data_IF_320640332566
#
_entry.id   IF_320640332566
#
_cell.length_a   1.000
_cell.length_b   1.000
_cell.length_c   1.000
_cell.angle_alpha   90.00
_cell.angle_beta   90.00
_cell.angle_gamma   90.00
#
_symmetry.space_group_name_H-M   'P 1'
#
loop_
_entity.id
_entity.type
_entity.pdbx_description
1 polymer ?
#
# COMPACT_ATOMS: atom_id res chain seq x y z
N UNK A 1 -7.13 -25.02 17.62
CA UNK A 1 -8.78 -24.51 17.39
C UNK A 1 -8.66 -23.08 17.72
N UNK A 2 -8.87 -22.78 18.91
CA UNK A 2 -8.79 -21.55 19.31
C UNK A 2 -7.98 -20.36 18.96
N UNK A 3 -6.37 -20.81 19.14
CA UNK A 3 -5.64 -20.03 17.97
C UNK A 3 -5.86 -19.17 16.92
N UNK A 4 -6.54 -20.34 16.17
CA UNK A 4 -6.74 -20.01 14.40
C UNK A 4 -7.89 -18.76 14.57
N UNK A 5 -8.84 -19.20 15.45
CA UNK A 5 -10.14 -17.95 15.20
C UNK A 5 -9.33 -16.91 16.11
N UNK A 6 -8.63 -16.83 16.73
CA UNK A 6 -7.54 -15.69 17.36
C UNK A 6 -7.21 -15.00 16.24
N UNK A 7 -6.64 -15.78 15.40
CA UNK A 7 -5.63 -14.91 14.20
C UNK A 7 -6.95 -14.50 13.03
N UNK A 8 -7.54 -15.30 12.99
CA UNK A 8 -8.77 -14.98 11.73
C UNK A 8 -9.53 -13.70 12.44
N UNK A 9 -10.12 -13.76 13.50
CA UNK A 9 -10.04 -12.44 13.99
C UNK A 9 -9.34 -11.40 14.24
N UNK A 10 -8.68 -11.61 14.51
CA UNK A 10 -7.10 -10.30 14.49
C UNK A 10 -6.84 -9.70 12.82
N UNK A 11 -6.82 -10.44 12.27
CA UNK A 11 -7.42 -10.27 10.42
C UNK A 11 -8.50 -9.85 10.00
N UNK A 12 -9.81 -9.73 10.61
CA UNK A 12 -10.77 -9.26 9.87
C UNK A 12 -10.52 -7.74 10.73
N UNK A 13 -10.12 -7.60 12.30
CA UNK A 13 -9.89 -6.57 12.87
C UNK A 13 -9.42 -5.27 12.47
N UNK A 14 -8.09 -6.24 12.04
CA UNK A 14 -7.25 -5.55 11.23
C UNK A 14 -7.34 -4.75 10.21
N UNK A 15 -8.12 -5.69 9.03
CA UNK A 15 -8.70 -5.07 7.73
C UNK A 15 -10.08 -4.18 8.00
N UNK A 16 -10.66 -4.17 8.68
CA UNK A 16 -11.57 -3.41 9.56
C UNK A 16 -10.91 -2.06 9.70
N UNK A 17 -9.60 -1.96 10.67
CA UNK A 17 -9.51 -0.80 11.09
C UNK A 17 -8.74 -0.14 9.92
N UNK A 18 -8.18 -0.85 8.88
CA UNK A 18 -7.28 0.06 7.74
C UNK A 18 -8.68 0.61 6.69
N UNK A 19 -9.81 0.06 6.72
CA UNK A 19 -11.27 0.60 5.78
C UNK A 19 -11.78 2.10 7.08
N UNK A 20 -11.78 2.00 8.29
CA UNK A 20 -11.94 2.34 8.74
C UNK A 20 -10.95 4.02 9.23
N UNK A 21 -9.81 3.88 8.99
CA UNK A 21 -8.71 5.05 8.78
C UNK A 21 -9.33 5.72 7.14
N UNK A 22 -9.42 4.93 6.12
CA UNK A 22 -9.93 5.66 5.11
C UNK A 22 -11.38 6.13 5.04
N UNK A 23 -12.13 5.91 5.85
CA UNK A 23 -13.54 6.39 6.01
C UNK A 23 -13.22 7.71 6.86
N UNK A 24 -12.80 7.91 7.86
CA UNK A 24 -12.06 8.65 8.69
C UNK A 24 -11.50 9.68 7.82
N UNK A 25 -10.74 9.59 6.67
CA UNK A 25 -10.20 10.89 5.73
C UNK A 25 -11.77 11.49 5.40
N UNK A 26 -12.61 10.67 4.46
CA UNK A 26 -13.76 11.72 3.93
C UNK A 26 -14.52 12.09 5.42
N UNK A 27 -14.47 11.70 6.42
CA UNK A 27 -15.49 12.16 7.80
C UNK A 27 -14.50 13.62 8.26
N UNK A 28 -13.33 13.67 7.99
CA UNK A 28 -12.53 14.58 8.06
C UNK A 28 -12.47 15.67 7.53
N UNK A 29 -12.38 15.69 6.58
CA UNK A 29 -11.97 16.52 5.39
C UNK A 29 -13.54 16.85 5.12
N UNK A 30 -14.73 16.46 4.71
CA UNK A 30 -15.93 16.63 4.59
C UNK A 30 -16.62 17.46 5.60
N UNK A 31 -16.28 17.05 6.82
CA UNK A 31 -16.06 17.89 8.26
C UNK A 31 -15.49 19.40 8.18
N UNK A 32 -14.58 19.49 7.74
CA UNK A 32 -13.98 20.79 7.56
C UNK A 32 -13.94 21.62 6.47
N UNK A 33 -14.39 20.98 5.12
CA UNK A 33 -15.43 22.13 4.21
C UNK A 33 -16.47 22.39 4.19
N UNK A 34 -17.15 21.75 5.29
CA UNK A 34 -18.53 22.18 6.04
C UNK A 34 -19.86 21.18 5.50
N UNK A 35 -19.52 20.26 4.87
CA UNK A 35 -20.29 18.94 3.98
C UNK A 35 -21.40 18.41 5.60
N UNK A 36 -22.41 18.76 5.43
CA UNK A 36 -23.32 17.99 5.88
C UNK A 36 -23.21 16.31 6.23
N UNK A 37 -22.65 15.42 7.78
CA UNK A 37 -22.54 14.70 7.52
C UNK A 37 -23.70 13.43 8.66
N UNK A 38 -24.39 12.78 7.75
CA UNK A 38 -25.06 12.10 8.57
C UNK A 38 -25.05 11.24 9.19
N UNK A 39 -24.26 10.51 9.18
CA UNK A 39 -23.52 8.73 10.07
C UNK A 39 -22.03 8.84 9.42
N UNK A 40 -21.06 8.64 10.57
CA UNK A 40 -20.20 8.06 10.85
C UNK A 40 -19.83 6.55 10.96
N UNK A 41 -19.44 5.40 10.88
CA UNK A 41 -20.25 3.84 11.21
C UNK A 41 -18.81 3.15 10.93
N UNK A 42 -18.47 2.31 11.83
CA UNK A 42 -17.24 1.42 12.28
C UNK A 42 -18.00 -0.02 12.08
N UNK A 43 -17.61 -0.44 10.62
CA UNK A 43 -18.43 -1.91 10.33
C UNK A 43 -19.58 -1.91 9.78
N UNK A 44 -20.52 -3.44 9.30
CA UNK A 44 -21.65 -3.07 8.64
C UNK A 44 -22.98 -3.64 9.04
N UNK A 45 -23.87 -4.12 8.83
CA UNK A 45 -24.79 -4.95 9.60
C UNK A 45 -25.61 -4.50 10.64
N UNK A 46 -26.37 -4.86 11.83
CA UNK A 46 -26.98 -4.38 12.92
C UNK A 46 -26.08 -3.90 13.68
N UNK A 47 -26.71 -2.40 14.07
CA UNK A 47 -25.82 -1.70 15.01
C UNK A 47 -25.85 -2.10 16.60
N UNK A 48 -24.70 -2.46 17.06
CA UNK A 48 -24.69 -2.94 18.10
C UNK A 48 -24.40 -1.77 19.69
N UNK A 49 -23.93 -0.83 18.60
CA UNK A 49 -23.49 0.24 19.75
C UNK A 49 -23.52 1.87 18.67
N UNK A 50 -24.36 3.12 19.77
CA UNK A 50 -24.17 4.07 18.76
C UNK A 50 -24.83 5.55 19.64
N UNK A 51 -24.15 6.44 18.90
CA UNK A 51 -24.84 7.54 20.02
C UNK A 51 -24.61 9.14 18.80
N UNK A 52 -25.60 10.02 19.02
CA UNK A 52 -25.60 11.11 18.36
C UNK A 52 -24.55 12.16 19.29
N UNK A 53 -23.84 13.15 18.21
CA UNK A 53 -23.00 14.03 18.35
C UNK A 53 -23.24 15.19 17.43
N UNK A 54 -23.48 16.31 17.80
CA UNK A 54 -23.77 17.25 16.79
C UNK A 54 -24.55 16.86 15.79
N UNK A 55 -25.69 16.65 15.80
CA UNK A 55 -26.29 16.09 14.55
C UNK A 55 -25.75 15.11 13.60
N UNK A 56 -24.39 14.29 13.57
CA UNK A 56 -23.83 13.25 13.36
C UNK A 56 -24.18 12.14 13.84
N UNK A 57 -24.64 11.00 13.59
CA UNK A 57 -24.56 9.61 14.30
C UNK A 57 -23.57 8.92 13.82
N UNK A 58 -22.77 8.08 15.21
CA UNK A 58 -21.65 7.63 15.07
C UNK A 58 -22.30 5.74 15.20
N UNK A 59 -21.74 4.73 14.70
CA UNK A 59 -22.75 3.60 15.50
C UNK A 59 -21.22 2.68 15.27
N UNK A 60 -20.96 1.54 16.14
CA UNK A 60 -20.57 0.44 16.14
C UNK A 60 -21.14 -0.95 15.39
N UNK A 61 -20.78 -1.61 14.39
CA UNK A 61 -21.96 -2.83 13.70
C UNK A 61 -21.39 -3.77 14.06
N UNK A 62 -22.31 -5.00 13.88
CA UNK A 62 -21.58 -6.18 13.95
C UNK A 62 -20.87 -6.79 13.22
N UNK A 63 -20.71 -6.38 11.81
CA UNK A 63 -19.70 -6.65 11.35
C UNK A 63 -17.97 -6.15 11.02
N UNK A 64 -17.07 -6.34 11.81
CA UNK A 64 -15.75 -5.54 11.46
C UNK A 64 -15.44 -5.37 10.68
N UNK A 65 -16.23 -6.03 8.84
CA UNK A 65 -15.67 -6.07 7.83
C UNK A 65 -15.96 -4.44 7.15
N UNK A 66 -14.92 -3.54 7.63
CA UNK A 66 -15.60 -2.45 7.11
C UNK A 66 -16.29 -0.93 7.71
N UNK A 67 -16.51 0.01 7.22
CA UNK A 67 -17.46 1.13 7.30
C UNK A 67 -17.69 1.65 6.72
N UNK A 68 -18.54 3.17 6.83
CA UNK A 68 -18.96 4.26 5.57
C UNK A 68 -18.90 5.30 6.47
N UNK A 69 -18.86 6.68 5.88
CA UNK A 69 -19.14 7.88 5.65
C UNK A 69 -20.11 8.33 5.07
N UNK A 70 -21.66 8.75 5.32
CA UNK A 70 -22.44 8.79 4.56
C UNK A 70 -22.88 10.33 5.01
N UNK A 71 -22.89 11.15 3.87
CA UNK A 71 -23.05 13.05 3.69
C UNK A 71 -24.11 12.86 3.01
N UNK A 72 -24.91 14.23 3.54
CA UNK A 72 -26.06 14.92 3.20
C UNK A 72 -26.49 15.03 1.94
N UNK A 73 -27.18 14.53 1.07
CA UNK A 73 -27.70 14.85 -0.59
C UNK A 73 -26.17 14.06 -1.21
N UNK A 74 -25.59 13.16 -0.84
CA UNK A 74 -24.40 12.27 -1.67
C UNK A 74 -24.71 12.24 -2.58
N UNK A 75 -26.22 11.18 -2.80
CA UNK A 75 -26.33 10.45 -3.97
C UNK A 75 -28.01 10.99 -4.83
N UNK A 76 -28.93 11.95 -4.12
CA UNK A 76 -29.49 12.52 -4.18
C UNK A 76 -29.69 14.63 -4.02
N UNK A 77 -30.57 14.82 -5.08
CA UNK A 77 -31.03 16.06 -5.17
C UNK A 77 -31.20 16.36 -3.65
N UNK A 78 -30.76 17.38 -2.66
CA UNK A 78 -31.14 17.98 -1.17
C UNK A 78 -31.35 19.15 -0.95
N UNK A 79 -31.89 19.75 -0.46
CA UNK A 79 -31.95 21.54 0.04
C UNK A 79 -31.58 21.79 0.86
N UNK A 80 -30.73 21.19 1.49
CA UNK A 80 -30.02 22.15 2.77
C UNK A 80 -28.53 22.27 1.91
N UNK A 81 -28.46 22.97 2.53
CA UNK A 81 -27.13 24.20 1.85
C UNK A 81 -25.70 23.31 2.53
N UNK A 82 -25.71 22.42 2.89
CA UNK A 82 -24.48 21.74 3.61
C UNK A 82 -24.41 20.23 2.41
N UNK A 83 -25.82 20.00 2.25
CA UNK A 83 -25.47 18.72 1.19
C UNK A 83 -24.50 18.85 0.39
N UNK A 84 -23.72 17.80 -0.08
CA UNK A 84 -22.68 17.49 -0.68
C UNK A 84 -22.80 18.10 -2.04
N UNK A 85 -23.67 17.43 -2.84
CA UNK A 85 -24.42 17.87 -4.19
C UNK A 85 -24.60 19.63 -4.41
N UNK A 86 -24.61 20.30 -3.44
CA UNK A 86 -24.30 21.69 -3.45
C UNK A 86 -23.20 22.47 -2.60
N UNK A 87 -22.27 21.58 -2.69
CA UNK A 87 -21.11 22.20 -2.44
C UNK A 87 -20.33 22.44 -3.45
N UNK A 88 -19.27 23.48 -3.69
CA UNK A 88 -18.41 23.64 -4.51
C UNK A 88 -17.27 22.30 -5.15
N UNK A 89 -17.18 22.29 -6.67
CA UNK A 89 -16.64 20.67 -6.63
C UNK A 89 -15.28 20.70 -6.24
N UNK A 90 -14.26 21.64 -6.01
CA UNK A 90 -13.38 21.67 -5.22
C UNK A 90 -13.53 20.56 -3.73
N UNK A 91 -14.30 21.17 -3.09
CA UNK A 91 -14.76 20.62 -1.71
C UNK A 91 -15.06 19.66 -1.37
N UNK A 92 -15.99 18.77 -3.06
CA UNK A 92 -15.96 17.59 -2.75
C UNK A 92 -15.41 16.54 -3.21
N UNK A 93 -14.16 17.35 -4.13
CA UNK A 93 -13.27 16.49 -4.81
C UNK A 93 -11.85 16.39 -3.59
N UNK A 94 -11.53 17.38 -3.14
CA UNK A 94 -10.58 17.26 -1.36
C UNK A 94 -11.36 15.80 -0.63
N UNK A 95 -13.10 16.00 -0.18
CA UNK A 95 -13.52 14.99 0.55
C UNK A 95 -13.85 13.60 0.31
N UNK A 96 -13.37 13.31 -1.06
CA UNK A 96 -13.42 12.09 -2.14
C UNK A 96 -12.14 11.50 -1.67
N UNK A 97 -11.16 12.34 -2.30
CA UNK A 97 -9.73 12.19 -2.12
C UNK A 97 -9.30 11.91 -1.15
N UNK A 98 -9.69 12.47 0.39
CA UNK A 98 -9.65 12.39 1.38
C UNK A 98 -9.23 11.12 2.13
N UNK A 99 -10.04 9.85 1.78
CA UNK A 99 -10.33 8.56 2.03
C UNK A 99 -8.80 8.00 1.76
N UNK A 100 -8.51 7.51 0.30
CA UNK A 100 -7.13 7.46 -0.08
C UNK A 100 -6.22 8.04 0.39
N UNK A 101 -6.05 9.16 0.43
CA UNK A 101 -4.92 9.69 0.84
C UNK A 101 -4.79 9.14 2.46
N UNK A 102 -5.70 9.18 3.06
CA UNK A 102 -5.51 8.58 4.65
C UNK A 102 -4.91 7.21 4.57
N UNK A 103 -5.35 6.69 3.69
CA UNK A 103 -4.30 4.90 3.70
C UNK A 103 -3.17 4.93 3.32
N UNK A 104 -2.48 5.88 2.10
CA UNK A 104 -1.09 6.33 2.04
C UNK A 104 -0.19 7.22 3.59
N UNK A 105 -1.46 7.82 4.22
CA UNK A 105 -0.65 8.50 5.50
C UNK A 105 -0.89 7.66 6.64
N UNK A 106 -1.24 6.59 6.62
CA UNK A 106 -2.12 5.08 7.53
C UNK A 106 -0.40 4.40 7.25
N UNK A 107 -0.05 4.07 5.72
CA UNK A 107 1.14 3.30 5.31
C UNK A 107 2.66 4.12 5.65
N UNK A 108 2.50 4.58 5.80
CA UNK A 108 3.70 5.59 5.98
C UNK A 108 4.12 5.65 7.72
N UNK A 109 3.06 5.78 8.32
CA UNK A 109 3.06 5.99 9.58
C UNK A 109 3.62 4.31 9.90
N UNK A 110 3.30 3.44 9.44
CA UNK A 110 2.84 2.11 9.93
C UNK A 110 4.77 1.57 9.39
N UNK A 111 5.04 2.19 7.99
CA UNK A 111 6.22 2.04 7.70
C UNK A 111 7.50 2.55 8.82
N UNK A 112 7.02 3.53 9.21
CA UNK A 112 8.16 4.38 10.17
C UNK A 112 8.24 3.95 11.41
N UNK A 113 6.77 2.95 11.86
CA UNK A 113 7.06 2.31 12.97
C UNK A 113 7.45 0.77 12.63
N UNK A 114 7.80 0.08 11.44
CA UNK A 114 8.68 -1.11 11.22
C UNK A 114 9.61 -1.00 10.92
N UNK A 115 10.15 0.27 10.49
CA UNK A 115 11.81 0.43 10.27
C UNK A 115 12.22 0.98 11.82
N UNK A 116 11.44 1.42 12.80
CA UNK A 116 12.03 2.10 14.21
C UNK A 116 12.11 0.99 14.94
N UNK A 117 11.42 -0.32 14.80
CA UNK A 117 11.00 -1.19 15.64
C UNK A 117 11.95 -2.44 15.42
N UNK A 118 11.62 -2.79 14.24
CA UNK A 118 11.64 -4.47 13.45
C UNK A 118 13.04 -4.33 12.37
N UNK A 119 13.02 -3.46 11.67
CA UNK A 119 13.94 -3.28 10.64
C UNK A 119 15.36 -3.31 10.99
N UNK A 120 16.47 -3.75 10.85
CA UNK A 120 17.58 -2.99 11.15
C UNK A 120 18.49 -3.29 9.47
N UNK A 121 18.82 -2.53 9.53
CA UNK A 121 19.82 -2.10 8.73
C UNK A 121 20.88 -3.18 7.65
N UNK A 122 20.28 -4.47 8.03
CA UNK A 122 20.56 -5.62 7.41
C UNK A 122 19.29 -6.22 6.42
N UNK A 123 18.20 -5.41 6.88
CA UNK A 123 17.26 -5.89 5.42
C UNK A 123 16.98 -5.03 4.90
N UNK A 124 17.26 -3.55 5.01
CA UNK A 124 17.30 -2.59 4.45
C UNK A 124 18.46 -2.25 3.69
N UNK A 125 18.71 -2.21 2.45
CA UNK A 125 19.93 -1.77 1.43
C UNK A 125 20.49 0.15 1.49
N UNK A 126 20.40 0.56 2.87
CA UNK A 126 21.08 1.70 2.83
C UNK A 126 22.34 1.75 3.19
N UNK A 127 23.27 2.33 2.42
CA UNK A 127 24.73 2.74 2.13
C UNK A 127 24.96 3.07 3.63
N UNK A 128 25.59 2.66 4.83
CA UNK A 128 26.38 3.58 5.95
C UNK A 128 27.32 4.15 5.90
N UNK A 129 28.19 3.23 5.05
CA UNK A 129 29.84 3.79 5.07
C UNK A 129 30.28 3.10 3.58
N UNK A 130 31.48 3.75 3.13
CA UNK A 130 32.10 3.11 2.01
C UNK A 130 33.24 2.81 2.36
N UNK A 131 33.79 1.65 1.44
CA UNK A 131 34.71 1.15 2.02
C UNK A 131 36.11 1.95 1.46
N UNK A 132 36.77 2.26 1.89
CA UNK A 132 37.93 3.29 1.07
C UNK A 132 38.74 2.61 0.03
N UNK A 133 39.49 2.79 -0.96
CA UNK A 133 39.94 2.75 -2.17
C UNK A 133 39.00 1.64 -3.62
N UNK A 134 37.53 1.73 -2.86
CA UNK A 134 36.83 0.95 -3.85
C UNK A 134 35.93 1.27 -4.66
N UNK A 135 35.29 0.68 -5.45
CA UNK A 135 35.02 1.43 -7.04
C UNK A 135 33.44 1.91 -6.36
N UNK A 136 32.78 1.95 -5.34
CA UNK A 136 31.93 2.44 -4.61
C UNK A 136 32.07 3.88 -4.61
N UNK A 137 32.99 4.48 -3.89
CA UNK A 137 33.21 5.91 -3.75
C UNK A 137 33.79 6.35 -4.86
N UNK A 138 34.38 6.10 -5.56
CA UNK A 138 35.11 6.23 -6.86
C UNK A 138 34.18 6.69 -8.15
N UNK A 139 32.68 5.99 -8.10
CA UNK A 139 31.43 5.87 -8.60
C UNK A 139 30.23 6.98 -8.16
N UNK A 140 30.67 7.58 -6.76
CA UNK A 140 29.77 8.68 -6.53
C UNK A 140 28.72 8.32 -5.26
N UNK A 141 28.78 6.74 -5.21
CA UNK A 141 28.23 6.30 -4.19
C UNK A 141 27.94 7.27 -2.45
N UNK A 142 27.41 7.65 -1.98
CA UNK A 142 27.27 8.56 -0.44
C UNK A 142 26.76 7.72 0.37
N UNK A 143 27.39 7.49 1.86
CA UNK A 143 26.45 7.36 2.96
C UNK A 143 25.03 7.86 3.14
N UNK A 144 24.20 7.10 3.45
CA UNK A 144 22.60 7.49 3.18
C UNK A 144 21.73 7.40 1.73
N UNK A 145 22.66 6.54 1.00
CA UNK A 145 22.34 6.28 -0.73
C UNK A 145 21.05 5.03 -0.12
N UNK A 146 20.36 4.76 -0.79
CA UNK A 146 19.70 3.26 -0.82
C UNK A 146 19.83 2.81 -1.95
N UNK A 147 20.36 1.45 -2.04
CA UNK A 147 20.66 0.92 -3.54
C UNK A 147 19.26 -0.03 -3.82
N UNK A 148 18.39 0.72 -4.92
CA UNK A 148 17.19 0.23 -5.41
C UNK A 148 17.13 -0.93 -6.68
N UNK A 149 18.44 -1.37 -7.16
CA UNK A 149 18.54 -1.88 -8.29
C UNK A 149 19.64 -1.91 -8.72
N UNK A 150 20.34 -3.26 -9.11
CA UNK A 150 21.41 -3.88 -9.54
C UNK A 150 21.66 -4.23 -11.21
N UNK A 151 22.44 -3.51 -11.75
CA UNK A 151 22.21 -3.94 -13.11
C UNK A 151 20.39 -4.06 -13.78
N UNK A 152 19.71 -4.86 -14.17
CA UNK A 152 18.68 -5.06 -14.71
C UNK A 152 17.82 -5.64 -13.31
N UNK A 153 18.48 -6.00 -12.51
CA UNK A 153 17.57 -7.08 -11.09
C UNK A 153 17.25 -5.68 -9.99
N UNK A 154 15.83 -4.99 -10.20
CA UNK A 154 15.10 -4.46 -8.85
C UNK A 154 15.39 -4.90 -7.47
N UNK A 155 15.62 -4.44 -6.21
CA UNK A 155 15.69 -5.04 -4.98
C UNK A 155 14.59 -4.58 -4.35
N UNK A 156 14.25 -5.65 -3.63
CA UNK A 156 12.97 -5.67 -2.97
C UNK A 156 13.40 -5.00 -1.44
N UNK A 157 12.49 -4.14 -1.02
CA UNK A 157 12.36 -4.01 0.28
C UNK A 157 11.85 -4.92 1.00
N UNK A 158 12.48 -5.18 2.83
CA UNK A 158 12.05 -6.28 3.32
C UNK A 158 13.21 -7.58 3.15
N UNK A 159 13.00 -8.47 4.01
CA UNK A 159 13.86 -9.27 4.99
C UNK A 159 15.03 -9.56 3.87
N UNK A 160 15.38 -9.84 3.14
CA UNK A 160 15.99 -10.00 1.80
C UNK A 160 16.97 -8.88 1.32
N UNK A 161 16.61 -7.63 1.15
CA UNK A 161 16.86 -6.68 0.21
C UNK A 161 18.54 -6.46 0.36
N UNK A 162 19.48 -6.48 1.18
CA UNK A 162 20.65 -6.31 1.75
C UNK A 162 21.75 -7.41 0.86
N UNK A 163 21.36 -8.99 1.17
CA UNK A 163 21.09 -10.13 1.04
C UNK A 163 21.21 -10.32 -0.87
N UNK A 164 19.89 -9.35 -1.59
CA UNK A 164 19.85 -9.15 -3.07
C UNK A 164 21.09 -8.61 -3.78
N UNK A 165 20.91 -7.51 -2.98
CA UNK A 165 22.32 -6.71 -3.20
C UNK A 165 23.70 -7.29 -3.69
N UNK A 166 23.98 -8.30 -2.27
CA UNK A 166 25.35 -8.51 -2.29
C UNK A 166 25.41 -10.05 -3.29
N UNK A 167 24.22 -10.47 -3.68
CA UNK A 167 23.75 -11.85 -4.58
C UNK A 167 24.05 -11.13 -6.03
N UNK A 168 23.57 -10.00 -6.05
CA UNK A 168 23.61 -9.68 -7.45
C UNK A 168 24.87 -9.09 -7.88
N UNK A 169 25.52 -8.26 -7.08
CA UNK A 169 27.34 -8.19 -6.94
C UNK A 169 27.96 -9.03 -7.15
N UNK A 170 27.83 -9.72 -6.38
CA UNK A 170 28.25 -11.26 -6.21
C UNK A 170 28.42 -12.38 -7.18
N UNK A 171 27.66 -12.48 -8.63
CA UNK A 171 26.87 -12.59 -9.29
C UNK A 171 27.53 -11.97 -10.96
N UNK A 172 27.82 -11.22 -10.46
CA UNK A 172 28.74 -10.19 -11.89
C UNK A 172 30.19 -11.02 -11.43
N UNK A 173 30.70 -10.70 -12.73
CA UNK A 173 32.01 -11.16 -13.08
C UNK A 173 33.01 -10.36 -12.44
N UNK A 174 33.92 -11.00 -11.59
CA UNK A 174 34.83 -9.62 -10.68
C UNK A 174 35.65 -9.16 -11.98
N UNK A 175 36.05 -7.52 -11.55
CA UNK A 175 36.03 -6.47 -12.87
C UNK A 175 35.06 -6.18 -13.68
N UNK A 176 33.81 -7.03 -13.94
CA UNK A 176 33.49 -6.28 -14.88
C UNK A 176 32.70 -5.04 -14.40
N UNK A 177 31.98 -4.05 -15.37
CA UNK A 177 30.94 -3.33 -14.79
C UNK A 177 29.51 -4.06 -14.68
N UNK A 178 29.19 -3.26 -13.34
CA UNK A 178 28.21 -3.29 -13.18
C UNK A 178 27.04 -1.54 -12.72
N UNK A 179 25.99 -1.66 -12.90
CA UNK A 179 25.50 -0.56 -12.49
C UNK A 179 24.45 -1.06 -11.87
N UNK A 180 24.93 0.97 -10.63
CA UNK A 180 24.13 0.57 -9.47
C UNK A 180 23.08 1.96 -9.55
N UNK A 181 22.03 1.30 -9.11
CA UNK A 181 21.12 2.82 -9.18
C UNK A 181 20.58 2.83 -7.76
N UNK A 182 20.86 3.86 -7.04
CA UNK A 182 20.70 4.88 -5.74
C UNK A 182 19.35 5.77 -5.70
N UNK A 183 18.73 5.70 -4.84
CA UNK A 183 17.54 6.55 -4.24
C UNK A 183 18.74 7.51 -3.29
N UNK A 184 18.80 8.85 -3.83
CA UNK A 184 19.24 9.95 -2.69
C UNK A 184 18.38 11.14 -2.85
N UNK A 185 17.49 11.63 -1.81
CA UNK A 185 16.77 12.68 -1.99
C UNK A 185 15.82 12.62 -2.94
N UNK A 186 14.86 11.41 -2.84
CA UNK A 186 14.21 11.44 -3.56
C UNK A 186 14.21 11.47 -5.42
N UNK A 187 15.92 11.09 -5.69
CA UNK A 187 15.94 11.22 -7.11
C UNK A 187 16.88 9.71 -7.60
N UNK A 188 16.43 8.76 -8.59
CA UNK A 188 17.00 7.88 -8.59
C UNK A 188 18.24 7.99 -9.53
N UNK A 189 19.49 7.81 -9.11
CA UNK A 189 20.68 7.93 -10.02
C UNK A 189 21.81 6.80 -10.16
N UNK A 190 22.17 6.45 -11.76
CA UNK A 190 22.19 5.48 -12.15
C UNK A 190 23.90 5.79 -12.13
N UNK A 191 24.51 5.02 -11.22
CA UNK A 191 26.03 5.16 -10.97
C UNK A 191 26.23 3.39 -11.99
N UNK A 192 27.55 4.17 -12.91
CA UNK A 192 28.12 2.55 -13.66
C UNK A 192 29.81 2.97 -12.98
N UNK A 193 30.16 1.38 -12.58
CA UNK A 193 31.35 1.16 -11.87
C UNK A 193 31.98 0.07 -12.46
N UNK A 194 33.22 -0.46 -12.14
CA UNK A 194 33.35 -1.91 -11.96
C UNK A 194 33.98 -2.60 -11.16
N UNK A 195 33.27 -3.98 -10.46
CA UNK A 195 33.79 -4.67 -9.70
C UNK A 195 35.16 -5.06 -9.60
N UNK A 196 35.34 -5.07 -8.07
CA UNK A 196 36.74 -5.32 -8.04
C UNK A 196 37.24 -6.62 -7.20
N UNK A 197 37.79 -7.72 -8.07
CA UNK A 197 38.19 -8.76 -7.33
C UNK A 197 38.19 -9.04 -6.08
N UNK A 198 37.83 -9.81 -5.24
CA UNK A 198 37.82 -9.95 -3.53
C UNK A 198 38.23 -11.38 -3.64
N UNK A 199 39.02 -12.01 -2.84
CA UNK A 199 39.19 -13.57 -3.16
C UNK A 199 39.21 -13.71 -1.43
N UNK A 200 37.90 -14.64 -1.05
CA UNK A 200 37.66 -15.22 0.66
C UNK A 200 38.69 -16.04 0.81
N UNK A 201 38.69 -16.16 2.11
CA UNK A 201 39.62 -17.32 3.21
C UNK A 201 39.64 -18.35 2.27
N UNK A 202 38.20 -18.89 2.14
CA UNK A 202 37.86 -20.21 1.53
C UNK A 202 38.26 -20.55 -0.31
N UNK A 203 39.12 -19.51 -0.77
CA UNK A 203 39.36 -19.44 -2.30
C UNK A 203 38.79 -19.05 -3.22
N UNK A 204 37.55 -18.71 -3.01
CA UNK A 204 36.44 -18.20 -3.75
C UNK A 204 36.60 -16.45 -4.27
N UNK A 205 36.39 -16.28 -5.55
CA UNK A 205 36.72 -14.67 -5.80
C UNK A 205 35.30 -14.56 -6.51
N UNK A 206 35.13 -13.30 -6.05
CA UNK A 206 33.60 -12.53 -6.46
C UNK A 206 34.01 -11.23 -6.85
N UNK A 207 32.80 -10.66 -7.38
CA UNK A 207 33.06 -9.24 -7.56
C UNK A 207 32.78 -8.40 -6.60
N UNK A 208 33.28 -7.45 -5.71
CA UNK A 208 32.91 -6.19 -4.71
C UNK A 208 33.20 -4.66 -4.84
N UNK A 209 31.83 -4.17 -4.70
CA UNK A 209 32.22 -2.49 -4.95
C UNK A 209 32.36 -1.84 -3.85
N UNK A 210 32.44 -2.56 -2.33
CA UNK A 210 32.97 -1.89 -0.87
C UNK A 210 31.57 -0.89 -0.63
N UNK A 211 31.06 -1.24 -0.26
CA UNK A 211 29.77 -0.85 0.30
C UNK A 211 29.21 -1.48 1.95
N UNK A 212 29.04 -0.64 3.14
CA UNK A 212 29.13 -1.13 4.00
C UNK A 212 27.12 -0.73 4.67
N UNK A 213 26.86 -1.63 4.67
CA UNK A 213 25.24 -1.58 5.26
C UNK A 213 25.24 -1.77 6.75
N UNK A 214 24.40 -0.70 7.05
CA UNK A 214 24.27 -0.53 9.09
C UNK A 214 23.79 -1.94 9.38
N UNK A 215 24.14 -2.05 10.55
CA UNK A 215 23.77 -3.24 11.31
C UNK A 215 23.52 -2.69 12.57
N UNK A 216 23.01 -1.96 12.73
CA UNK A 216 22.16 -1.35 13.58
C UNK A 216 20.73 -1.15 13.32
N UNK A 217 19.21 -0.51 14.66
CA UNK A 217 17.68 -0.27 14.07
C UNK A 217 18.11 1.01 13.98
N UNK A 218 17.18 1.59 12.72
CA UNK A 218 17.13 2.94 12.46
C UNK A 218 16.65 3.73 13.91
N UNK A 219 17.12 4.88 13.85
CA UNK A 219 16.73 5.80 14.40
C UNK A 219 15.50 6.67 14.20
N UNK A 220 14.69 7.19 14.78
CA UNK A 220 13.09 8.41 14.32
C UNK A 220 13.19 8.46 13.22
N UNK A 221 14.41 9.41 13.09
CA UNK A 221 14.56 10.40 12.09
C UNK A 221 15.01 9.97 11.09
N UNK A 222 15.79 8.86 10.68
CA UNK A 222 15.98 8.03 9.60
C UNK A 222 14.65 6.98 9.27
N UNK A 223 14.04 6.14 10.30
CA UNK A 223 13.27 5.79 10.22
C UNK A 223 11.81 6.55 9.40
N UNK A 224 11.77 7.86 9.52
CA UNK A 224 10.79 8.73 9.15
C UNK A 224 11.61 8.98 7.99
N UNK A 225 12.30 9.47 7.39
CA UNK A 225 12.72 9.43 6.03
C UNK A 225 13.08 8.35 5.47
N UNK A 226 13.46 7.29 5.72
CA UNK A 226 13.79 6.11 4.70
C UNK A 226 12.48 5.27 4.63
N UNK A 227 11.14 5.85 5.10
CA UNK A 227 9.80 4.92 4.84
C UNK A 227 9.20 5.76 3.78
N UNK A 228 9.49 7.12 3.52
CA UNK A 228 9.49 7.88 2.12
C UNK A 228 9.69 6.96 0.74
N UNK A 229 10.88 6.73 1.13
CA UNK A 229 11.49 5.79 -0.21
C UNK A 229 11.22 4.05 -0.13
N UNK A 230 10.59 4.07 0.93
CA UNK A 230 10.15 2.30 1.00
C UNK A 230 8.30 2.69 0.73
N UNK A 231 7.96 3.18 0.89
CA UNK A 231 6.90 3.55 0.21
C UNK A 231 6.61 3.93 -1.30
N UNK A 232 7.11 5.00 -1.70
CA UNK A 232 7.66 4.80 -3.15
C UNK A 232 8.23 3.55 -4.12
N UNK A 233 8.91 2.85 -3.58
CA UNK A 233 9.43 1.88 -4.48
C UNK A 233 8.44 0.86 -3.86
N UNK A 234 7.96 0.60 -3.04
CA UNK A 234 6.86 -0.67 -3.15
C UNK A 234 5.32 -0.39 -3.51
N UNK A 235 4.75 0.90 -3.87
CA UNK A 235 4.17 1.82 -4.73
C UNK A 235 4.80 1.52 -6.10
N UNK A 236 5.87 1.37 -7.05
CA UNK A 236 6.47 1.75 -8.22
C UNK A 236 5.87 0.31 -8.20
N UNK A 237 6.76 -0.81 -7.70
CA UNK A 237 6.65 -2.48 -7.56
C UNK A 237 4.76 -2.76 -7.88
N UNK A 238 4.30 -2.19 -7.11
CA UNK A 238 2.58 -2.23 -7.28
C UNK A 238 2.09 -2.05 -8.68
N UNK A 239 2.16 -0.33 -8.92
CA UNK A 239 2.23 -0.13 -10.03
C UNK A 239 2.29 -1.00 -11.28
N UNK A 240 3.49 -1.29 -11.92
CA UNK A 240 4.17 -2.54 -12.39
C UNK A 240 3.78 -3.65 -12.14
N UNK A 241 3.18 -4.36 -11.44
CA UNK A 241 2.72 -5.58 -11.45
C UNK A 241 1.15 -5.20 -12.21
N UNK A 242 0.78 -3.84 -11.37
CA UNK A 242 -0.89 -3.94 -12.11
C UNK A 242 -0.86 -3.93 -13.49
N UNK A 243 0.07 -2.98 -13.92
CA UNK A 243 0.80 -2.92 -15.48
C UNK A 243 0.70 -3.84 -16.04
N UNK A 244 1.85 -4.70 -15.58
CA UNK A 244 1.51 -6.23 -16.69
C UNK A 244 0.38 -7.25 -16.37
N UNK A 245 -0.26 -6.88 -14.89
CA UNK A 245 -2.14 -7.70 -15.04
C UNK A 245 -2.61 -7.24 -16.16
N UNK A 246 -2.96 -5.84 -16.29
CA UNK A 246 -3.87 -5.31 -17.35
C UNK A 246 -3.50 -5.28 -18.91
N UNK A 247 -2.11 -5.30 -18.95
CA UNK A 247 -1.44 -5.25 -20.95
C UNK A 247 -1.03 -6.35 -20.82
N UNK A 248 -0.57 -7.26 -19.76
CA UNK A 248 -0.31 -8.64 -20.86
C UNK A 248 -0.63 -9.82 -20.05
N UNK A 249 -1.48 -9.80 -18.92
CA UNK A 249 -2.03 -10.48 -18.52
C UNK A 249 -1.50 -11.68 -17.31
N UNK A 250 -0.38 -10.96 -17.04
CA UNK A 250 0.55 -11.53 -15.94
C UNK A 250 0.20 -11.79 -14.62
N UNK A 251 0.44 -12.64 -13.69
CA UNK A 251 0.05 -12.89 -12.61
C UNK A 251 -1.59 -12.81 -12.01
N UNK A 252 -2.77 -13.13 -13.07
CA UNK A 252 -3.77 -13.90 -12.75
C UNK A 252 -4.44 -14.11 -12.22
N UNK A 253 -3.63 -15.83 -12.01
CA UNK A 253 -3.51 -17.05 -11.19
C UNK A 253 -3.01 -16.35 -9.78
N UNK A 254 -2.58 -15.36 -9.05
CA UNK A 254 -2.34 -14.67 -8.14
C UNK A 254 -2.98 -13.85 -7.84
N UNK A 255 -4.17 -13.41 -8.15
CA UNK A 255 -5.11 -13.30 -8.07
C UNK A 255 -6.24 -13.38 -7.11
N UNK A 256 -5.77 -13.01 -5.30
CA UNK A 256 -6.67 -13.61 -4.33
C UNK A 256 -7.85 -12.66 -4.15
N UNK A 257 -8.82 -13.29 -3.63
CA UNK A 257 -10.02 -12.48 -3.32
C UNK A 257 -10.17 -12.27 -1.30
N UNK A 258 -10.89 -11.91 -1.42
CA UNK A 258 -11.51 -11.54 0.58
C UNK A 258 -10.67 -13.02 1.67
N UNK A 259 -11.32 -14.48 1.05
CA UNK A 259 -11.17 -15.11 1.49
C UNK A 259 -9.88 -16.10 1.91
N UNK A 260 -9.02 -15.26 0.43
CA UNK A 260 -7.90 -15.50 0.63
C UNK A 260 -6.91 -14.80 1.17
N UNK A 261 -7.34 -13.68 1.14
CA UNK A 261 -6.68 -12.53 2.17
C UNK A 261 -7.05 -12.90 3.60
N UNK A 262 -8.11 -13.38 4.37
CA UNK A 262 -7.94 -13.20 5.08
C UNK A 262 -7.04 -14.45 5.83
N UNK A 263 -7.25 -15.18 4.74
CA UNK A 263 -6.34 -16.46 5.22
C UNK A 263 -5.06 -16.45 5.40
N UNK A 264 -4.23 -15.49 4.06
CA UNK A 264 -3.03 -14.98 4.14
C UNK A 264 -2.46 -14.49 5.13
N UNK A 265 -3.67 -13.20 5.92
CA UNK A 265 -3.08 -12.28 7.09
C UNK A 265 -3.11 -13.37 8.27
N UNK A 266 -4.37 -14.05 8.46
CA UNK A 266 -4.08 -15.06 9.66
C UNK A 266 -3.00 -15.78 9.56
N UNK A 267 -2.06 -16.64 8.48
CA UNK A 267 -1.45 -17.31 8.62
C UNK A 267 0.18 -16.01 9.56
N UNK A 268 0.29 -15.21 8.23
CA UNK A 268 1.66 -14.11 8.79
C UNK A 268 1.48 -13.58 10.32
N UNK A 269 -0.09 -13.42 10.90
CA UNK A 269 -0.20 -12.81 12.03
C UNK A 269 0.43 -13.60 13.18
N UNK A 270 0.98 -15.54 12.88
CA UNK A 270 1.29 -16.17 14.25
C UNK A 270 2.90 -16.01 13.61
N UNK A 271 3.37 -15.19 12.85
CA UNK A 271 4.83 -15.59 12.92
C UNK A 271 5.23 -14.04 13.12
N UNK A 272 4.40 -13.05 13.37
CA UNK A 272 4.76 -11.96 14.73
C UNK A 272 4.18 -10.88 14.64
N UNK A 273 4.79 -9.71 15.13
CA UNK A 273 4.25 -8.40 14.96
C UNK A 273 4.28 -7.57 14.19
N UNK A 274 5.82 -7.98 13.62
CA UNK A 274 6.82 -7.38 11.86
C UNK A 274 5.66 -8.02 11.44
N UNK A 275 5.30 -8.78 10.84
CA UNK A 275 4.69 -9.68 9.87
C UNK A 275 3.20 -8.97 9.18
N UNK A 276 2.60 -8.84 10.89
CA UNK A 276 0.98 -7.56 11.14
C UNK A 276 1.56 -6.67 10.62
N UNK A 277 2.35 -5.96 10.67
CA UNK A 277 2.99 -3.98 10.14
C UNK A 277 2.77 -4.11 9.23
N UNK A 278 3.61 -5.55 8.59
CA UNK A 278 3.70 -5.34 6.93
C UNK A 278 2.89 -5.62 6.24
N UNK A 279 1.86 -6.26 6.61
CA UNK A 279 0.66 -6.63 5.79
C UNK A 279 -0.20 -5.14 6.35
N UNK A 280 -0.33 -4.44 7.05
CA UNK A 280 -0.87 -3.26 7.32
C UNK A 280 -0.51 -2.15 6.42
N UNK A 281 0.98 -2.25 5.85
CA UNK A 281 1.17 -1.44 5.44
C UNK A 281 1.04 -1.63 4.10
N UNK A 282 1.13 -2.91 3.58
CA UNK A 282 1.08 -3.41 2.07
C UNK A 282 -0.34 -3.23 1.71
N UNK A 283 -1.19 -4.14 2.48
CA UNK A 283 -2.89 -3.56 2.12
C UNK A 283 -3.07 -1.79 2.45
N UNK A 284 -2.95 -1.27 3.38
CA UNK A 284 -2.81 0.09 3.14
C UNK A 284 -2.89 0.71 1.49
N UNK A 285 -1.64 0.44 1.44
CA UNK A 285 -0.79 1.22 0.62
C UNK A 285 -1.85 1.19 -1.23
N UNK A 286 -1.86 -0.61 -1.00
CA UNK A 286 -2.67 -1.00 -2.21
C UNK A 286 -4.03 -0.90 -2.08
N UNK A 287 -4.58 -0.29 -0.90
CA UNK A 287 -6.29 0.07 -1.10
C UNK A 287 -5.94 1.64 -1.41
N UNK A 288 -5.17 2.58 -0.79
CA UNK A 288 -5.36 3.47 -1.76
C UNK A 288 -5.07 3.84 -3.19
N UNK A 289 -4.03 3.02 -3.59
CA UNK A 289 -3.75 2.65 -4.70
C UNK A 289 -5.07 2.63 -5.97
N UNK A 290 -5.88 1.37 -4.87
CA UNK A 290 -7.30 1.08 -5.35
C UNK A 290 -8.14 1.63 -5.56
N UNK A 291 -8.50 2.49 -4.48
CA UNK A 291 -9.21 3.32 -4.67
C UNK A 291 -8.97 4.58 -5.50
N UNK A 292 -7.61 5.07 -6.12
CA UNK A 292 -7.71 6.11 -6.58
C UNK A 292 -7.96 5.72 -8.11
N UNK A 293 -7.70 4.46 -8.54
CA UNK A 293 -8.01 4.25 -9.69
C UNK A 293 -9.60 4.42 -10.23
N UNK A 294 -9.55 4.90 -11.55
CA UNK A 294 -10.72 5.33 -12.52
C UNK A 294 -11.66 4.52 -12.55
N UNK A 295 -11.81 3.43 -11.56
CA UNK A 295 -13.18 2.20 -11.49
C UNK A 295 -14.76 2.80 -11.13
N UNK A 296 -15.56 2.77 -11.68
CA UNK A 296 -16.91 2.62 -10.99
C UNK A 296 -16.82 1.99 -9.53
N UNK A 297 -17.88 2.36 -9.29
CA UNK A 297 -17.95 1.87 -7.26
C UNK A 297 -16.87 2.33 -6.72
N UNK A 298 -15.73 2.90 -6.73
CA UNK A 298 -14.22 3.53 -6.17
C UNK A 298 -14.31 4.90 -6.23
N UNK A 299 -13.73 5.74 -5.47
CA UNK A 299 -13.35 7.13 -5.05
C UNK A 299 -12.99 7.86 -6.61
N UNK A 300 -11.88 7.03 -7.29
CA UNK A 300 -11.36 7.38 -8.23
C UNK A 300 -12.40 7.44 -9.15
N UNK A 301 -13.11 6.80 -9.53
CA UNK A 301 -14.59 7.01 -10.59
C UNK A 301 -14.73 8.34 -10.14
N UNK A 302 -15.12 8.58 -8.69
CA UNK A 302 -16.29 9.61 -8.62
C UNK A 302 -15.31 11.07 -8.92
N UNK A 303 -13.66 11.08 -8.53
CA UNK A 303 -12.94 11.87 -8.65
C UNK A 303 -12.76 12.24 -10.02
N UNK A 304 -13.24 11.22 -11.23
CA UNK A 304 -13.22 11.55 -13.02
C UNK A 304 -14.57 11.95 -13.00
N UNK A 305 -15.54 12.12 -12.78
CA UNK A 305 -16.60 12.49 -12.96
C UNK A 305 -16.52 14.44 -12.36
N UNK A 306 -16.29 13.99 -10.99
CA UNK A 306 -15.76 15.32 -10.25
C UNK A 306 -14.63 16.63 -11.31
N UNK A 307 -13.73 15.82 -11.46
CA UNK A 307 -12.62 16.40 -13.13
C UNK A 307 -13.38 16.82 -14.20
N UNK A 308 -14.04 16.00 -14.59
CA UNK A 308 -15.38 16.70 -15.71
C UNK A 308 -16.47 17.45 -15.49
N UNK A 309 -16.69 17.35 -14.37
CA UNK A 309 -17.54 18.71 -13.92
C UNK A 309 -16.63 19.66 -14.40
N UNK A 310 -15.92 19.82 -13.53
CA UNK A 310 -14.72 21.05 -13.09
C UNK A 310 -14.47 21.66 -14.95
N UNK A 311 -14.11 20.79 -15.90
CA UNK A 311 -13.55 21.14 -16.81
C UNK A 311 -15.23 21.51 -17.72
N UNK A 312 -16.09 20.76 -17.78
CA UNK A 312 -17.47 21.23 -18.35
C UNK A 312 -18.09 22.59 -18.01
N UNK A 313 -18.14 22.80 -16.59
CA UNK A 313 -17.99 24.05 -15.58
C UNK A 313 -20.17 24.01 -15.47
N UNK A 314 -20.20 22.36 -16.06
CA UNK A 314 -21.98 22.06 -15.14
C UNK A 314 -21.82 20.61 -14.57
N UNK A 315 -22.69 20.61 -13.74
CA UNK A 315 -23.13 19.01 -12.96
C UNK A 315 -23.20 18.20 -13.61
N UNK A 316 -22.93 17.29 -13.06
CA UNK A 316 -23.26 16.00 -14.11
C UNK A 316 -24.66 15.32 -13.47
N UNK A 317 -25.63 14.75 -14.35
CA UNK A 317 -27.14 14.40 -13.13
C UNK A 317 -26.25 13.45 -12.48
N UNK A 318 -27.15 13.52 -11.49
CA UNK A 318 -26.76 12.77 -10.64
C UNK A 318 -27.30 10.91 -10.49
N UNK A 319 -28.83 11.18 -11.89
CA UNK A 319 -28.75 9.43 -12.48
C UNK A 319 -27.51 8.76 -12.80
N UNK A 320 -26.97 9.58 -13.97
CA UNK A 320 -25.67 9.13 -14.70
C UNK A 320 -25.00 8.64 -14.01
N UNK A 321 -24.65 9.25 -12.72
CA UNK A 321 -23.01 9.08 -12.07
C UNK A 321 -23.87 7.84 -11.30
N UNK A 322 -25.08 7.47 -10.70
CA UNK A 322 -25.27 6.31 -10.17
C UNK A 322 -25.32 5.50 -10.95
N UNK A 323 -25.97 5.58 -12.10
CA UNK A 323 -25.76 4.34 -12.84
C UNK A 323 -24.72 3.73 -13.53
N UNK A 324 -23.56 4.58 -13.84
CA UNK A 324 -22.23 4.14 -13.95
C UNK A 324 -21.51 3.37 -13.00
N UNK A 325 -21.78 3.78 -11.61
CA UNK A 325 -21.68 3.06 -10.32
C UNK A 325 -22.64 1.96 -9.78
N UNK A 326 -23.60 2.08 -10.56
CA UNK A 326 -24.53 0.85 -10.62
C UNK A 326 -24.27 -0.04 -11.23
N UNK A 327 -23.54 -0.12 -12.65
CA UNK A 327 -23.21 -1.07 -13.55
C UNK A 327 -21.92 -1.57 -12.62
N UNK A 328 -20.55 -0.61 -12.33
CA UNK A 328 -19.19 -1.14 -11.94
C UNK A 328 -20.02 -1.87 -10.23
N UNK A 329 -20.47 -1.35 -9.40
CA UNK A 329 -20.61 -2.30 -8.75
C UNK A 329 -21.14 -3.73 -8.86
N UNK A 330 -22.31 -4.17 -9.46
CA UNK A 330 -22.71 -5.58 -10.21
C UNK A 330 -21.46 -5.92 -10.91
N UNK A 331 -20.49 -5.48 -11.61
CA UNK A 331 -19.64 -6.31 -12.40
C UNK A 331 -18.05 -6.62 -10.93
N UNK A 332 -18.27 -5.49 -9.76
CA UNK A 332 -17.12 -5.75 -8.53
C UNK A 332 -17.49 -6.98 -7.64
N UNK A 333 -19.10 -6.68 -7.76
CA UNK A 333 -19.80 -7.89 -6.97
C UNK A 333 -19.48 -9.36 -7.59
N UNK A 334 -19.41 -9.10 -8.65
CA UNK A 334 -19.81 -10.26 -9.76
C UNK A 334 -18.39 -10.92 -9.70
N UNK A 335 -17.11 -10.22 -10.16
CA UNK A 335 -15.85 -10.52 -9.76
C UNK A 335 -15.38 -11.44 -8.51
N UNK A 336 -15.79 -10.43 -7.22
CA UNK A 336 -15.87 -11.12 -5.93
C UNK A 336 -16.65 -12.18 -5.44
N UNK A 337 -17.80 -12.94 -5.84
CA UNK A 337 -18.14 -13.59 -6.04
C UNK A 337 -17.27 -14.92 -6.37
N UNK A 338 -17.11 -14.68 -8.01
CA UNK A 338 -15.88 -15.18 -8.45
C UNK A 338 -14.71 -15.69 -8.24
N UNK A 339 -14.13 -14.43 -7.51
CA UNK A 339 -12.81 -14.40 -6.70
C UNK A 339 -13.12 -15.60 -5.37
N UNK A 340 -14.14 -15.25 -4.25
CA UNK A 340 -14.56 -16.52 -3.34
C UNK A 340 -14.47 -17.67 -3.66
N UNK A 341 -15.13 -17.95 -4.60
CA UNK A 341 -15.74 -19.71 -4.88
C UNK A 341 -14.05 -19.84 -5.72
N UNK A 342 -13.22 -19.23 -6.61
CA UNK A 342 -11.47 -19.68 -6.72
C UNK A 342 -11.15 -19.69 -5.17
N UNK A 343 -10.82 -19.05 -4.26
CA UNK A 343 -10.15 -19.25 -2.90
C UNK A 343 -10.30 -20.21 -2.66
N UNK A 344 -11.90 -20.42 -1.95
CA UNK A 344 -12.81 -21.75 -1.70
C UNK A 344 -12.17 -22.97 -2.18
N UNK A 345 -11.81 -22.95 -3.69
CA UNK A 345 -11.59 -24.43 -4.37
C UNK A 345 -10.22 -24.49 -4.06
N UNK A 346 -9.24 -23.27 -4.07
CA UNK A 346 -7.62 -23.32 -3.93
C UNK A 346 -7.25 -23.96 -2.37
N UNK A 347 -8.12 -23.56 -1.43
CA UNK A 347 -8.46 -23.67 0.42
C UNK A 347 -8.24 -24.71 0.39
N UNK A 348 -9.45 -26.03 -0.25
CA UNK A 348 -10.36 -26.84 -0.03
C UNK A 348 -9.19 -28.36 -0.65
N UNK A 349 -8.58 -27.93 -2.16
CA UNK A 349 -7.56 -28.87 -3.05
C UNK A 349 -6.32 -28.53 -2.35
N UNK A 350 -5.64 -27.34 -2.04
CA UNK A 350 -4.48 -27.39 -2.14
C UNK A 350 -4.04 -26.32 -0.38
N UNK A 351 -4.67 -26.77 0.45
CA UNK A 351 -4.73 -25.89 1.50
C UNK A 351 -4.19 -24.70 1.05
N UNK A 352 -3.72 -23.68 2.83
CA UNK A 352 -3.38 -22.32 3.09
C UNK A 352 -1.69 -21.84 2.03
N UNK A 353 -1.64 -23.07 1.42
CA UNK A 353 -0.06 -23.04 0.84
C UNK A 353 -0.43 -22.37 -0.67
N UNK A 354 -1.93 -23.22 -1.22
CA UNK A 354 -1.52 -23.27 -2.63
C UNK A 354 -2.47 -21.29 -2.89
N UNK A 355 -2.22 -20.52 -1.50
CA UNK A 355 -2.81 -19.15 -2.04
C UNK A 355 -1.72 -18.82 -1.78
N UNK A 356 -0.90 -19.07 -1.15
CA UNK A 356 0.69 -18.45 -1.02
C UNK A 356 1.41 -18.23 -2.47
N UNK A 357 1.35 -19.23 -3.73
CA UNK A 357 2.31 -18.90 -4.80
C UNK A 357 2.61 -20.27 -4.58
#
# INVERSE_FOLDING_TARGET
MLTNILYIFLAVVMLGLIITVHEFGHYLVGRLCGIGIVEFSVGFGPRLLGWERKGIKYSLRAIPLGGFCAFVGEDEQNDDPRAMSNQPVWKRFLTVLAGPFMNFVLAYVVCAVMLSLFMTAETFPAVERLMDDMPAAAAGIEAGDVIVQVNDTPIEFGGAGVAQVVQAIQGTEPGSAVTVVVERDGERLPLEMHTTAVTTESGVTHGMIGVEFARRTFTAGEAIRYSGIYMVETTRTMLDSLRRLFFHGEGVDQITGTVGIIAVVSQYARDGLYEILWLVFVISLNLGIMNLLPLPARDGGRLVFLIVEAIRRKPIPPEKEGMVHGIGLVLVLGLFVLLTFHDIYRLVVGGVNALLG
#
